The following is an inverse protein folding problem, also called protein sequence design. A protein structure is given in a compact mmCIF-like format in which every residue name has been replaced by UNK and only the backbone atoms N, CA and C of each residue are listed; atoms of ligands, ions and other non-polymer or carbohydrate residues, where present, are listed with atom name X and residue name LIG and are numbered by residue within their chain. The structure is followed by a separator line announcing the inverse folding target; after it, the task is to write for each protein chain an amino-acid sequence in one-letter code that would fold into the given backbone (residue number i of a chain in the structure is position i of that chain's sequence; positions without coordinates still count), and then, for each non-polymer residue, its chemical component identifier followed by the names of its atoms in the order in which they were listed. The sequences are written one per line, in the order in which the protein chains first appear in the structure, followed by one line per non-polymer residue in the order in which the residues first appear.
data_IF_397522592487
#
_entry.id   IF_397522592487
#
_cell.length_a   1.000
_cell.length_b   1.000
_cell.length_c   1.000
_cell.angle_alpha   90.00
_cell.angle_beta   90.00
_cell.angle_gamma   90.00
#
_symmetry.space_group_name_H-M   'P 1'
#
loop_
_entity.id
_entity.type
_entity.pdbx_description
1 polymer ?
#
# COMPACT_ATOMS: atom_id res chain seq x y z
N UNK A 1 -14.16 -5.24 2.10
CA UNK A 1 -13.84 -4.60 0.39
C UNK A 1 -12.68 -4.18 0.59
N UNK A 2 -12.48 -4.09 -1.05
CA UNK A 2 -11.31 -3.62 -0.95
C UNK A 2 -11.19 -2.52 -1.84
N UNK A 3 -10.92 -1.56 -1.53
CA UNK A 3 -11.12 0.09 -1.74
C UNK A 3 -9.75 0.65 -2.11
N UNK A 4 -9.26 0.82 -3.84
CA UNK A 4 -8.49 1.57 -4.07
C UNK A 4 -8.45 3.09 -3.43
N UNK A 5 -7.55 3.40 -2.25
CA UNK A 5 -7.47 4.62 -1.66
C UNK A 5 -7.11 5.40 -2.86
N UNK A 6 -8.44 6.70 -3.32
CA UNK A 6 -7.86 7.37 -4.00
C UNK A 6 -7.14 8.51 -2.96
N UNK A 7 -5.84 8.62 -3.71
CA UNK A 7 -5.19 9.63 -3.17
C UNK A 7 -6.02 11.04 -2.99
N UNK A 8 -6.88 11.63 -1.98
CA UNK A 8 -7.08 13.56 -2.38
C UNK A 8 -5.86 13.47 -1.59
N UNK A 9 -5.75 14.66 -2.77
CA UNK A 9 -4.17 15.01 -2.68
C UNK A 9 -4.36 16.02 -1.28
N UNK A 10 -3.53 15.94 -0.68
CA UNK A 10 -3.15 17.35 0.73
C UNK A 10 -2.19 18.17 -0.37
N UNK A 11 -2.14 19.43 -0.55
CA UNK A 11 -1.78 19.99 -1.94
C UNK A 11 0.04 20.59 -0.68
N UNK A 12 1.18 19.88 -1.05
CA UNK A 12 1.54 21.23 -1.07
C UNK A 12 1.92 22.04 -1.84
N UNK A 13 1.99 23.53 -1.71
CA UNK A 13 2.38 24.12 -2.40
C UNK A 13 3.42 24.18 -3.23
N UNK A 14 3.55 23.74 -4.31
CA UNK A 14 4.82 23.55 -5.39
C UNK A 14 4.38 22.68 -6.08
N UNK A 15 4.25 22.94 -7.95
CA UNK A 15 3.97 22.18 -8.82
C UNK A 15 5.03 20.67 -8.52
N UNK A 16 4.10 19.83 -8.82
CA UNK A 16 4.41 18.21 -8.90
C UNK A 16 3.50 18.19 -10.20
N UNK A 17 4.29 17.33 -11.44
CA UNK A 17 3.56 16.86 -12.33
C UNK A 17 2.94 15.82 -12.00
N UNK A 18 1.96 16.01 -12.27
CA UNK A 18 1.22 14.35 -11.75
C UNK A 18 1.54 13.04 -12.46
N UNK A 19 2.62 11.96 -11.80
CA UNK A 19 2.54 10.80 -12.56
C UNK A 19 1.39 9.90 -12.41
N UNK A 20 0.85 9.72 -13.24
CA UNK A 20 -0.69 8.50 -13.35
C UNK A 20 -0.11 7.50 -12.34
N UNK A 21 -1.71 7.32 -12.15
CA UNK A 21 -1.10 6.42 -10.18
C UNK A 21 -1.34 4.89 -10.49
N UNK A 22 -0.79 4.58 -11.41
CA UNK A 22 -1.05 2.69 -11.58
C UNK A 22 -0.03 2.25 -12.50
N UNK A 23 1.30 2.72 -12.17
CA UNK A 23 2.60 2.21 -12.51
C UNK A 23 3.51 2.00 -11.92
N UNK A 24 3.29 1.88 -10.60
CA UNK A 24 4.73 1.80 -9.86
C UNK A 24 5.29 0.84 -9.45
N UNK A 25 4.25 -1.00 -9.67
CA UNK A 25 4.91 -1.89 -9.33
C UNK A 25 5.47 -2.84 -10.50
N UNK A 26 4.65 -2.37 -11.32
CA UNK A 26 5.55 -2.61 -12.99
C UNK A 26 6.56 -2.09 -13.14
N UNK A 27 6.83 -0.79 -13.11
CA UNK A 27 8.29 -0.08 -13.05
C UNK A 27 9.02 -0.26 -12.23
N UNK A 28 8.72 -0.60 -11.52
CA UNK A 28 9.92 -0.97 -9.98
C UNK A 28 10.91 -2.24 -10.57
N UNK A 29 9.59 -4.05 -11.14
CA UNK A 29 10.29 -4.75 -11.20
C UNK A 29 11.25 -4.50 -12.99
N UNK A 30 11.65 -3.30 -13.75
CA UNK A 30 11.96 -2.85 -14.41
C UNK A 30 12.98 -1.88 -13.93
N UNK A 31 12.69 -0.81 -13.33
CA UNK A 31 13.30 0.14 -13.14
C UNK A 31 14.30 0.56 -11.80
N UNK A 32 14.06 -0.74 -11.14
CA UNK A 32 14.21 -0.68 -9.49
C UNK A 32 13.92 0.09 -8.63
N UNK A 33 14.25 0.56 -7.71
CA UNK A 33 13.96 0.79 -6.22
C UNK A 33 13.83 2.61 -6.35
N UNK A 34 12.52 3.38 -6.17
CA UNK A 34 12.49 4.96 -6.69
C UNK A 34 12.59 5.06 -5.38
N UNK A 35 13.45 6.25 -4.59
CA UNK A 35 13.75 6.81 -3.46
C UNK A 35 12.29 7.70 -3.51
N UNK A 36 11.96 8.52 -4.82
CA UNK A 36 10.59 9.78 -4.83
C UNK A 36 9.65 8.93 -4.43
N UNK A 37 9.14 7.76 -4.23
CA UNK A 37 7.85 6.56 -4.38
C UNK A 37 6.85 7.35 -3.42
N UNK A 38 5.72 7.14 -3.68
CA UNK A 38 4.36 7.75 -3.54
C UNK A 38 4.37 6.53 -2.01
N UNK A 39 4.10 7.69 -1.34
CA UNK A 39 4.18 7.16 0.32
C UNK A 39 3.02 7.31 1.36
N UNK A 40 2.59 6.60 2.30
CA UNK A 40 1.42 7.24 2.99
C UNK A 40 1.80 7.79 4.06
N UNK A 41 1.42 9.61 4.32
CA UNK A 41 1.68 10.04 5.80
C UNK A 41 1.54 9.41 6.84
N UNK A 42 1.40 9.96 7.80
CA UNK A 42 0.92 9.40 9.33
C UNK A 42 -0.07 10.15 9.36
N UNK A 43 -0.70 11.15 9.17
CA UNK A 43 -1.88 11.25 9.61
C UNK A 43 -2.94 10.64 8.47
N UNK A 44 -2.62 10.10 7.31
CA UNK A 44 -3.52 9.44 6.94
C UNK A 44 -3.55 8.08 7.36
N UNK A 45 -2.25 7.60 7.48
CA UNK A 45 -1.77 5.80 8.45
C UNK A 45 -3.10 5.94 9.81
N UNK A 46 -3.08 7.29 10.48
CA UNK A 46 -3.92 7.11 11.47
C UNK A 46 -5.23 7.18 10.99
N UNK A 47 -5.81 8.02 10.01
CA UNK A 47 -7.10 7.76 9.39
C UNK A 47 -7.85 6.99 9.31
N UNK A 48 -6.60 5.89 8.26
CA UNK A 48 -7.55 4.63 7.82
C UNK A 48 -7.42 3.65 8.96
N UNK A 49 -6.12 3.88 10.22
CA UNK A 49 -6.34 2.68 11.52
C UNK A 49 -7.80 3.46 11.91
N UNK A 50 -8.28 4.45 11.97
CA UNK A 50 -9.55 5.25 12.90
C UNK A 50 -10.64 4.27 11.60
N UNK A 51 -10.60 3.84 10.50
CA UNK A 51 -11.39 3.74 9.81
C UNK A 51 -11.56 1.95 9.93
N UNK A 52 -11.35 1.28 10.79
CA UNK A 52 -11.60 0.27 11.15
C UNK A 52 -11.08 -1.04 9.97
N UNK A 53 -10.15 -0.38 9.51
CA UNK A 53 -9.96 -1.30 8.44
C UNK A 53 -9.12 -2.37 9.24
N UNK A 54 -8.85 -3.80 8.00
CA UNK A 54 -8.54 -4.90 8.13
C UNK A 54 -6.99 -5.29 7.75
N UNK A 55 -7.06 -4.53 6.78
CA UNK A 55 -5.63 -5.03 5.79
C UNK A 55 -5.85 -3.61 4.42
N UNK A 56 -4.37 -2.95 4.42
CA UNK A 56 -4.22 -2.20 3.70
C UNK A 56 -3.30 -2.62 2.72
N UNK A 57 -3.35 -2.92 1.55
CA UNK A 57 -2.82 -3.12 0.24
C UNK A 57 -1.81 -1.86 -0.26
N UNK A 58 -0.75 -2.28 -0.59
CA UNK A 58 0.41 -1.21 -1.19
C UNK A 58 0.97 -1.13 -2.29
N UNK A 59 1.12 -1.16 -4.26
CA UNK A 59 1.51 -1.07 -4.99
C UNK A 59 3.36 -0.74 -5.34
N UNK A 60 3.93 -0.50 -3.51
CA UNK A 60 5.12 -0.78 -3.84
C UNK A 60 5.93 -1.14 -2.60
N UNK A 61 7.12 -1.19 -2.66
CA UNK A 61 7.84 -2.04 -1.56
C UNK A 61 7.91 -1.48 0.13
N UNK A 62 7.56 -0.28 0.43
CA UNK A 62 7.17 0.84 1.46
C UNK A 62 6.25 1.26 0.95
N UNK A 63 4.98 1.48 2.58
CA UNK A 63 4.55 2.41 2.62
C UNK A 63 4.69 3.20 2.94
N UNK A 64 5.95 3.53 4.02
CA UNK A 64 6.50 4.89 4.32
C UNK A 64 7.58 5.28 3.35
N UNK A 65 8.02 7.23 3.76
CA UNK A 65 8.76 7.47 3.18
C UNK A 65 10.39 6.64 3.18
N UNK A 66 11.10 6.84 1.81
CA UNK A 66 12.39 6.44 1.65
C UNK A 66 13.21 7.14 2.79
N UNK A 67 14.12 6.45 3.61
CA UNK A 67 14.83 7.06 4.60
C UNK A 67 14.44 7.00 6.02
N UNK A 68 13.05 6.80 6.24
CA UNK A 68 12.48 7.24 7.20
C UNK A 68 13.07 6.19 8.51
N UNK A 69 13.47 6.65 9.35
CA UNK A 69 14.23 5.84 10.36
C UNK A 69 13.16 4.76 11.82
N UNK A 70 11.97 5.48 11.50
CA UNK A 70 11.06 5.06 12.48
C UNK A 70 9.71 4.02 11.91
N UNK A 71 9.73 4.23 10.72
CA UNK A 71 8.67 3.26 9.87
C UNK A 71 7.02 4.75 10.51
N UNK A 72 7.02 5.36 10.29
CA UNK A 72 5.39 5.30 11.24
C UNK A 72 4.14 5.38 10.58
N UNK A 73 4.29 5.07 9.30
CA UNK A 73 2.56 4.99 8.88
C UNK A 73 2.80 3.27 8.88
N UNK A 74 4.11 2.28 9.22
CA UNK A 74 3.86 1.03 9.60
C UNK A 74 3.15 0.98 11.04
N UNK A 75 3.94 1.90 11.95
CA UNK A 75 3.63 1.87 13.34
C UNK A 75 2.42 2.12 13.14
N UNK A 76 1.53 2.82 12.89
CA UNK A 76 0.03 3.98 13.17
C UNK A 76 -0.61 2.56 12.54
N UNK A 77 -0.33 1.65 11.62
CA UNK A 77 -1.63 0.67 11.02
C UNK A 77 -1.22 -1.06 12.03
N UNK A 78 -0.04 -1.00 11.81
CA UNK A 78 0.37 -2.34 12.75
C UNK A 78 -0.28 -2.11 14.01
N UNK A 79 -0.02 -1.32 14.86
CA UNK A 79 -0.41 -1.08 16.00
C UNK A 79 -2.27 -0.80 16.27
N UNK A 80 -2.59 -0.92 15.23
CA UNK A 80 -3.97 -0.39 15.18
C UNK A 80 -4.59 -2.06 14.56
N UNK A 81 -3.93 -2.98 14.51
CA UNK A 81 -4.03 -4.41 14.33
C UNK A 81 -4.70 -4.56 12.54
N UNK A 82 -3.96 -3.52 11.69
CA UNK A 82 -4.46 -3.77 10.32
C UNK A 82 -3.17 -4.34 9.76
N UNK A 83 -3.56 -5.35 8.91
CA UNK A 83 -2.82 -6.14 8.21
C UNK A 83 -2.03 -5.26 6.91
N UNK A 84 -0.62 -5.40 6.60
CA UNK A 84 0.20 -4.93 5.86
C UNK A 84 0.08 -5.41 4.75
N UNK A 85 -0.08 -5.34 3.31
CA UNK A 85 0.26 -5.96 2.12
C UNK A 85 1.01 -5.02 1.23
N UNK A 86 2.54 -4.85 0.96
CA UNK A 86 3.11 -4.13 -0.18
C UNK A 86 3.55 -5.10 -0.86
N UNK A 87 4.61 -4.44 -2.15
CA UNK A 87 4.77 -5.04 -3.51
C UNK A 87 3.63 -5.66 -4.28
N UNK A 88 2.59 -5.28 -4.33
CA UNK A 88 1.40 -5.79 -4.84
C UNK A 88 0.94 -4.54 -6.42
N UNK A 89 1.32 -5.71 -7.88
CA UNK A 89 1.47 -5.20 -8.59
C UNK A 89 -0.46 -5.13 -9.07
N UNK A 90 -0.87 -3.69 -8.87
CA UNK A 90 -2.04 -2.85 -8.96
C UNK A 90 -2.48 -2.44 -10.32
N UNK A 91 -1.53 -2.57 -11.58
CA UNK A 91 -1.22 -1.78 -12.76
C UNK A 91 -2.78 -2.08 -13.61
N UNK A 92 -2.92 -3.07 -13.59
CA UNK A 92 -4.39 -3.85 -13.93
C UNK A 92 -5.63 -3.98 -13.37
N UNK A 93 -5.11 -3.08 -12.12
CA UNK A 93 -6.74 -3.69 -11.26
C UNK A 93 -7.42 -2.31 -11.03
N UNK A 94 -8.81 -2.24 -11.65
CA UNK A 94 -9.71 -1.60 -11.84
C UNK A 94 -10.13 -0.82 -10.44
N UNK A 95 -10.76 0.63 -10.26
CA UNK A 95 -10.92 0.81 -8.51
C UNK A 95 -12.36 0.30 -8.49
N UNK A 96 -12.76 -0.74 -8.28
CA UNK A 96 -13.94 -0.86 -7.65
C UNK A 96 -14.03 -2.36 -6.51
N UNK A 97 -14.93 -3.02 -6.43
CA UNK A 97 -15.05 -4.00 -5.22
C UNK A 97 -14.95 -5.24 -5.76
N UNK A 98 -13.79 -6.00 -5.19
CA UNK A 98 -13.20 -7.23 -4.86
C UNK A 98 -13.32 -8.06 -3.63
N UNK A 99 -13.57 -9.40 -4.27
CA UNK A 99 -13.18 -10.14 -3.35
C UNK A 99 -11.51 -10.78 -3.39
N UNK A 100 -10.82 -10.11 -2.22
CA UNK A 100 -9.64 -10.63 -1.40
C UNK A 100 -9.35 -12.30 -1.19
N UNK A 101 -8.48 -13.03 -1.81
CA UNK A 101 -7.66 -13.71 -1.25
C UNK A 101 -6.30 -13.82 -0.99
N UNK A 102 -5.50 -13.31 0.15
CA UNK A 102 -4.71 -13.65 0.74
C UNK A 102 -3.96 -14.32 1.53
N UNK A 103 -2.85 -15.65 0.80
CA UNK A 103 -2.56 -16.53 1.29
C UNK A 103 -1.00 -15.83 1.79
N UNK A 104 -0.21 -15.96 2.76
CA UNK A 104 1.01 -16.10 3.59
C UNK A 104 1.63 -17.35 3.50
N UNK A 105 2.69 -17.38 3.38
CA UNK A 105 3.64 -18.43 3.58
C UNK A 105 3.58 -18.40 5.11
N UNK A 106 3.61 -19.71 5.80
CA UNK A 106 3.60 -20.26 7.42
C UNK A 106 5.23 -19.99 7.73
N UNK A 107 5.54 -18.75 8.15
CA UNK A 107 7.07 -18.75 8.24
C UNK A 107 6.56 -18.49 9.69
N UNK A 108 8.01 -19.89 10.74
CA UNK A 108 7.31 -19.34 12.26
C UNK A 108 8.57 -18.68 12.42
N UNK A 109 7.81 -17.78 13.74
CA UNK A 109 8.58 -16.78 14.52
C UNK A 109 8.93 -15.29 13.42
N UNK A 110 8.39 -15.90 12.40
CA UNK A 110 8.85 -14.46 11.22
C UNK A 110 7.62 -13.43 11.46
N UNK A 111 7.95 -11.88 11.39
CA UNK A 111 6.57 -10.66 11.58
C UNK A 111 6.21 -10.82 10.21
N UNK A 112 6.91 -11.06 9.25
CA UNK A 112 6.33 -10.70 7.47
C UNK A 112 6.38 -12.15 7.09
N UNK A 113 5.71 -12.42 6.08
CA UNK A 113 5.90 -13.61 4.78
C UNK A 113 5.56 -13.16 3.63
N UNK A 114 6.40 -13.62 2.33
CA UNK A 114 5.54 -13.51 1.13
C UNK A 114 4.76 -13.99 1.25
N UNK A 115 3.35 -13.64 0.47
CA UNK A 115 1.65 -13.87 0.20
C UNK A 115 2.15 -14.12 -1.37
N UNK A 116 0.65 -14.88 -1.54
CA UNK A 116 -0.21 -14.67 -2.91
C UNK A 116 -1.58 -13.91 -2.27
N UNK A 117 -1.25 -13.36 -3.73
CA UNK A 117 -2.81 -12.04 -3.33
C UNK A 117 -3.63 -12.11 -4.77
N UNK A 118 -4.60 -12.60 -4.26
CA UNK A 118 -5.47 -12.71 -5.76
C UNK A 118 -6.74 -11.93 -5.45
N UNK A 119 -7.28 -10.79 -6.34
CA UNK A 119 -8.54 -10.32 -6.67
C UNK A 119 -9.37 -10.49 -7.79
N UNK A 120 -10.73 -11.13 -7.47
CA UNK A 120 -11.79 -11.45 -7.92
C UNK A 120 -12.69 -10.50 -7.88
N UNK A 121 -13.94 -10.75 -9.37
CA UNK A 121 -14.77 -9.35 -9.35
C UNK A 121 -15.78 -9.89 -8.82
N UNK A 122 -16.67 -9.13 -7.92
CA UNK A 122 -18.06 -9.52 -7.63
C UNK A 122 -18.62 -9.47 -9.15
N UNK A 123 -19.20 -10.82 -9.68
CA UNK A 123 -20.55 -10.64 -10.69
C UNK A 123 -21.72 -9.75 -10.43
#
# INVERSE_FOLDING_TARGET
VFRRLRQERAKPAGERRGLPKARMAGQMLKAGYQEDHLYLTVDAAHYLAQAGLKLVGFDYLSIDRFGSADFPAHHALLEAGVVLVEGLDLSEVEAREYVMSCLPLRVGGGDAAPARVVLRSRA
#
